data_IF_859393611840
#
_entry.id   IF_859393611840
#
_cell.length_a   1.000
_cell.length_b   1.000
_cell.length_c   1.000
_cell.angle_alpha   90.00
_cell.angle_beta   90.00
_cell.angle_gamma   90.00
#
_symmetry.space_group_name_H-M   'P 1'
#
loop_
_entity.id
_entity.type
_entity.pdbx_description
1 polymer ?
#
# COMPACT_ATOMS: atom_id res chain seq x y z
N UNK A 1 -7.10 -2.87 -11.11
CA UNK A 1 -7.22 -3.61 -9.81
C UNK A 1 -7.31 -2.32 -8.92
N UNK A 2 -7.61 -2.89 -7.31
CA UNK A 2 -7.52 -2.10 -6.40
C UNK A 2 -6.76 -2.69 -4.97
N UNK A 3 -5.55 -2.01 -4.60
CA UNK A 3 -4.72 -2.45 -3.35
C UNK A 3 -4.98 -1.79 -1.97
N UNK A 4 -5.44 -2.63 -1.57
CA UNK A 4 -5.54 -2.37 0.31
C UNK A 4 -4.15 -2.46 1.07
N UNK A 5 -3.98 -1.38 1.25
CA UNK A 5 -2.63 -0.83 1.98
C UNK A 5 -2.90 -0.44 3.29
N UNK A 6 -1.88 -1.40 4.39
CA UNK A 6 -1.56 -0.94 5.43
C UNK A 6 -0.62 -0.51 5.55
N UNK A 7 0.11 1.00 5.82
CA UNK A 7 1.27 1.14 6.39
C UNK A 7 2.45 0.31 7.17
N UNK A 8 3.35 -0.33 7.19
CA UNK A 8 4.26 -1.02 7.88
C UNK A 8 4.09 -2.30 7.60
N UNK A 9 2.76 -2.54 6.93
CA UNK A 9 2.09 -4.53 6.88
C UNK A 9 3.18 -4.73 5.55
N UNK A 10 3.30 -6.22 5.62
CA UNK A 10 3.55 -6.89 4.00
C UNK A 10 2.58 -5.79 2.78
N UNK A 11 1.72 -5.78 2.81
CA UNK A 11 1.24 -5.25 1.50
C UNK A 11 1.91 -4.23 1.09
N UNK A 12 2.81 -3.70 1.92
CA UNK A 12 3.47 -2.74 0.78
C UNK A 12 4.89 -3.36 -0.08
N UNK A 13 5.25 -4.11 0.08
CA UNK A 13 6.09 -5.10 -0.52
C UNK A 13 5.10 -5.46 -2.13
N UNK A 14 3.82 -5.12 -1.90
CA UNK A 14 3.13 -5.43 -3.44
C UNK A 14 3.18 -3.46 -4.09
N UNK A 15 2.95 -3.25 -3.04
CA UNK A 15 2.93 -1.59 -4.02
C UNK A 15 4.01 -1.06 -4.13
N UNK A 16 5.23 -1.46 -4.04
CA UNK A 16 6.40 -1.66 -4.45
C UNK A 16 7.21 -2.22 -5.27
N UNK A 17 6.31 -3.35 -5.56
CA UNK A 17 6.34 -3.95 -6.88
C UNK A 17 5.38 -3.59 -8.41
N UNK A 18 4.44 -2.86 -7.57
CA UNK A 18 3.37 -2.37 -8.65
C UNK A 18 3.70 -1.22 -9.50
N UNK A 19 4.66 -0.31 -8.27
CA UNK A 19 5.40 0.84 -8.98
C UNK A 19 6.54 0.59 -9.39
N UNK A 20 7.38 -0.38 -9.02
CA UNK A 20 8.39 -0.57 -10.12
C UNK A 20 8.08 -1.66 -11.52
N UNK A 21 6.54 -1.78 -11.79
CA UNK A 21 5.91 -2.15 -12.79
C UNK A 21 5.50 -1.68 -13.82
N UNK A 22 5.93 0.08 -12.98
CA UNK A 22 5.08 0.86 -13.71
C UNK A 22 3.65 0.43 -13.92
N UNK A 23 2.65 0.05 -12.70
CA UNK A 23 1.72 0.12 -12.94
C UNK A 23 0.59 0.58 -11.85
N UNK A 24 -0.39 1.64 -11.86
CA UNK A 24 -1.15 2.18 -11.28
C UNK A 24 -2.07 1.71 -10.45
N UNK A 25 -2.30 0.90 -9.78
CA UNK A 25 -3.39 0.38 -8.70
C UNK A 25 -4.31 1.29 -8.09
N UNK A 26 -5.66 1.67 -8.12
CA UNK A 26 -6.50 2.12 -7.26
C UNK A 26 -6.01 1.87 -5.44
N UNK A 27 -5.24 2.95 -4.83
CA UNK A 27 -4.68 2.39 -3.20
C UNK A 27 -5.78 2.92 -2.67
N UNK A 28 -6.32 2.30 -1.48
CA UNK A 28 -7.12 1.97 -0.19
C UNK A 28 -6.02 1.92 0.76
N UNK A 29 -5.70 3.06 1.52
CA UNK A 29 -4.84 3.18 2.77
C UNK A 29 -5.82 2.97 3.65
N UNK A 30 -5.60 2.24 4.44
CA UNK A 30 -5.73 1.83 5.73
C UNK A 30 -4.68 2.53 7.01
N UNK A 31 -4.81 4.18 7.56
CA UNK A 31 -4.43 4.45 8.39
C UNK A 31 -4.73 4.46 9.62
N UNK A 32 -4.76 3.67 11.03
CA UNK A 32 -4.71 3.72 12.08
C UNK A 32 -3.94 4.78 12.93
N UNK A 33 -4.35 5.36 13.72
CA UNK A 33 -3.78 6.45 14.42
C UNK A 33 -2.48 5.92 15.40
N UNK A 34 -2.21 4.38 15.41
CA UNK A 34 -1.40 3.88 15.99
C UNK A 34 0.02 3.64 14.91
N UNK A 35 -0.29 3.91 13.37
CA UNK A 35 1.44 3.88 12.45
C UNK A 35 1.20 5.48 12.32
N UNK A 36 0.95 6.02 13.26
CA UNK A 36 1.29 7.55 13.20
C UNK A 36 2.39 7.87 14.03
N UNK A 37 3.18 7.18 14.74
CA UNK A 37 4.16 7.37 16.16
C UNK A 37 5.45 7.61 15.42
#
# INVERSE_FOLDING_TARGET
>A
MKLYLKPGACSLAVHIVLEELGVRPAVQATLKAEDLA
#
